data_IF_769838195072
#
_entry.id   IF_769838195072
#
_cell.length_a   1.000
_cell.length_b   1.000
_cell.length_c   1.000
_cell.angle_alpha   90.00
_cell.angle_beta   90.00
_cell.angle_gamma   90.00
#
_symmetry.space_group_name_H-M   'P 1'
#
loop_
_entity.id
_entity.type
_entity.pdbx_description
1 polymer ?
#
# COMPACT_ATOMS: atom_id res chain seq x y z
N UNK A 1 11.85 30.78 -19.27
CA UNK A 1 13.06 31.57 -19.20
C UNK A 1 13.26 31.38 -17.63
N UNK A 2 14.36 30.92 -17.71
CA UNK A 2 15.06 30.83 -16.16
C UNK A 2 13.90 29.25 -15.05
N UNK A 3 14.56 28.28 -15.52
CA UNK A 3 14.20 27.01 -14.21
C UNK A 3 14.99 25.84 -14.92
N UNK A 4 16.12 26.01 -15.68
CA UNK A 4 17.01 24.84 -16.05
C UNK A 4 18.10 24.74 -14.80
N UNK A 5 18.85 25.76 -13.85
CA UNK A 5 19.37 25.81 -12.74
C UNK A 5 19.43 25.40 -11.73
N UNK A 6 18.14 25.11 -11.22
CA UNK A 6 18.12 24.65 -9.83
C UNK A 6 17.89 23.37 -10.01
N UNK A 7 17.33 22.32 -10.65
CA UNK A 7 17.47 20.79 -10.83
C UNK A 7 19.55 20.37 -10.83
N UNK A 8 20.05 21.05 -11.37
CA UNK A 8 21.01 20.88 -11.39
C UNK A 8 22.17 21.18 -10.05
N UNK A 9 21.38 22.10 -9.32
CA UNK A 9 22.31 22.11 -7.54
C UNK A 9 21.43 21.24 -6.58
N UNK A 10 20.65 20.96 -7.02
CA UNK A 10 20.06 19.37 -6.07
C UNK A 10 20.91 18.15 -6.05
N UNK A 11 20.94 17.87 -7.33
CA UNK A 11 21.52 16.46 -8.19
C UNK A 11 23.14 16.82 -7.61
N UNK A 12 23.97 18.46 -7.95
CA UNK A 12 25.56 18.45 -7.45
C UNK A 12 25.17 18.30 -6.15
N UNK A 13 24.67 18.95 -5.25
CA UNK A 13 24.22 18.99 -3.76
C UNK A 13 24.55 17.88 -2.64
N UNK A 14 24.02 16.42 -3.67
CA UNK A 14 23.78 15.30 -2.67
C UNK A 14 25.23 14.56 -2.74
N UNK A 15 26.35 15.39 -3.37
CA UNK A 15 27.83 14.80 -3.61
C UNK A 15 28.54 14.91 -2.34
N UNK A 16 28.20 15.88 -1.15
CA UNK A 16 29.07 16.23 0.02
C UNK A 16 28.19 16.46 0.62
N UNK A 17 28.75 15.69 1.96
CA UNK A 17 28.01 15.97 3.31
C UNK A 17 27.00 15.70 3.84
N UNK A 18 26.70 14.10 3.95
CA UNK A 18 25.55 13.34 4.25
C UNK A 18 25.72 12.12 4.06
N UNK A 19 26.70 11.55 4.39
CA UNK A 19 26.84 10.05 4.11
C UNK A 19 25.18 9.46 5.39
N UNK A 20 24.43 9.35 4.21
CA UNK A 20 23.43 8.24 4.77
C UNK A 20 23.88 6.95 4.65
N UNK A 21 24.60 6.56 5.74
CA UNK A 21 25.21 5.23 5.66
C UNK A 21 23.80 4.21 5.54
N UNK A 22 24.19 3.69 4.52
CA UNK A 22 22.97 2.76 4.00
C UNK A 22 22.60 2.00 5.32
N UNK A 23 21.30 1.83 5.93
CA UNK A 23 21.16 0.92 7.55
C UNK A 23 21.15 -0.58 6.77
N UNK A 24 22.27 -1.00 6.80
CA UNK A 24 22.62 -2.39 6.14
C UNK A 24 21.99 -3.23 7.45
N UNK A 25 20.85 -3.39 6.78
CA UNK A 25 19.80 -4.27 8.25
C UNK A 25 19.96 -5.73 7.12
N UNK A 26 20.78 -6.09 8.22
CA UNK A 26 21.38 -7.81 7.89
C UNK A 26 19.84 -8.69 7.83
N UNK A 27 19.51 -9.50 7.03
CA UNK A 27 18.05 -9.87 6.88
C UNK A 27 17.69 -10.55 8.49
N UNK A 28 18.69 -11.23 9.09
CA UNK A 28 18.72 -11.82 10.61
C UNK A 28 17.37 -10.08 11.54
N UNK A 29 18.33 -9.21 11.37
CA UNK A 29 17.47 -7.69 11.68
C UNK A 29 15.90 -7.53 10.96
N UNK A 30 16.14 -7.65 9.63
CA UNK A 30 14.36 -7.75 8.73
C UNK A 30 13.77 -8.79 9.26
N UNK A 31 14.15 -10.20 9.39
CA UNK A 31 12.96 -11.26 9.91
C UNK A 31 12.79 -10.68 11.32
N UNK A 32 13.63 -10.61 12.54
CA UNK A 32 13.46 -9.79 13.67
C UNK A 32 12.66 -9.38 13.65
N UNK A 33 12.77 -7.96 12.95
CA UNK A 33 12.05 -6.40 12.78
C UNK A 33 10.41 -7.03 12.57
N UNK A 34 10.28 -8.12 11.58
CA UNK A 34 9.25 -8.38 10.73
C UNK A 34 7.92 -9.20 11.75
N UNK A 35 9.23 -10.30 12.94
CA UNK A 35 8.12 -11.00 13.87
C UNK A 35 7.87 -10.06 15.05
N UNK A 36 8.19 -8.58 15.74
CA UNK A 36 7.99 -8.20 16.24
C UNK A 36 7.20 -7.05 15.89
N UNK A 37 7.16 -6.95 14.72
CA UNK A 37 5.86 -5.89 14.04
C UNK A 37 4.93 -6.78 14.02
N UNK A 38 4.57 -7.88 13.71
CA UNK A 38 3.70 -8.71 13.84
C UNK A 38 2.99 -8.96 14.94
N UNK A 39 3.87 -9.28 15.83
CA UNK A 39 3.55 -9.69 17.43
C UNK A 39 2.97 -7.79 17.78
N UNK A 40 3.53 -6.55 17.43
CA UNK A 40 3.21 -5.35 17.78
C UNK A 40 1.86 -4.81 17.53
N UNK A 41 1.37 -5.79 16.17
CA UNK A 41 0.48 -5.35 15.43
C UNK A 41 -1.19 -6.43 16.00
N UNK A 42 -0.79 -7.33 16.84
CA UNK A 42 -1.46 -8.47 16.95
C UNK A 42 -1.60 -7.96 18.35
N UNK A 43 -1.33 -7.20 19.78
CA UNK A 43 -1.18 -6.87 20.85
C UNK A 43 -2.24 -5.77 20.59
N UNK A 44 -1.97 -4.91 19.17
CA UNK A 44 -3.09 -3.63 19.31
C UNK A 44 -4.49 -4.18 19.33
N UNK A 45 -4.18 -5.02 18.34
CA UNK A 45 -5.25 -5.72 17.98
C UNK A 45 -6.59 -6.19 18.47
N UNK A 46 -5.44 -6.58 19.39
CA UNK A 46 -6.22 -7.79 20.78
C UNK A 46 -6.65 -6.60 21.70
N UNK A 47 -6.04 -5.33 21.94
CA UNK A 47 -6.26 -4.55 23.32
C UNK A 47 -7.32 -3.75 22.55
N UNK A 48 -7.56 -3.58 21.20
CA UNK A 48 -8.62 -2.85 20.66
C UNK A 48 -10.32 -3.54 21.15
N UNK A 49 -9.88 -4.55 20.51
CA UNK A 49 -11.03 -5.87 20.60
C UNK A 49 -11.93 -5.78 22.15
N UNK A 50 -10.98 -6.04 22.79
CA UNK A 50 -11.06 -6.26 24.00
C UNK A 50 -11.83 -4.90 24.80
N UNK A 51 -11.54 -4.02 24.45
CA UNK A 51 -11.11 -2.37 24.66
C UNK A 51 -12.69 -1.62 24.40
N UNK A 52 -13.23 -2.50 23.05
CA UNK A 52 -14.66 -2.14 22.60
C UNK A 52 -15.00 -3.36 22.60
N UNK A 53 -15.11 -4.63 23.38
CA UNK A 53 -15.88 -5.40 23.09
C UNK A 53 -17.87 -5.49 22.79
N UNK A 54 -17.86 -4.85 23.85
CA UNK A 54 -19.62 -4.29 24.27
C UNK A 54 -20.20 -3.01 23.54
N UNK A 55 -19.31 -2.10 23.16
CA UNK A 55 -19.71 -1.35 21.71
C UNK A 55 -19.82 -2.70 20.47
N UNK A 56 -19.09 -3.14 20.29
CA UNK A 56 -18.89 -4.05 18.91
C UNK A 56 -20.18 -4.69 18.89
N UNK A 57 -20.78 -5.53 20.18
CA UNK A 57 -21.85 -6.48 20.34
C UNK A 57 -23.52 -5.89 20.25
N UNK A 58 -23.15 -4.67 20.66
CA UNK A 58 -24.35 -3.55 21.32
C UNK A 58 -24.68 -2.90 20.45
N UNK A 59 -23.46 -2.23 19.19
CA UNK A 59 -23.94 -0.84 18.60
C UNK A 59 -22.94 -1.18 17.15
N UNK A 60 -23.19 -2.86 16.41
CA UNK A 60 -22.00 -2.79 15.68
C UNK A 60 -22.11 -1.66 14.31
N UNK A 61 -23.09 -1.01 14.05
CA UNK A 61 -22.63 -0.10 13.37
C UNK A 61 -22.10 1.28 12.98
N UNK A 62 -21.98 1.46 14.68
CA UNK A 62 -21.19 2.10 15.28
C UNK A 62 -19.60 1.95 15.29
N UNK A 63 -19.57 1.21 16.09
CA UNK A 63 -18.45 0.06 15.86
C UNK A 63 -17.50 0.12 14.38
N UNK A 64 -18.77 -0.33 13.37
CA UNK A 64 -18.24 -0.13 11.88
C UNK A 64 -17.41 1.01 11.51
N UNK A 65 -18.13 2.06 11.92
CA UNK A 65 -17.94 3.44 11.72
C UNK A 65 -16.13 3.47 11.88
N UNK A 66 -16.44 3.33 13.43
CA UNK A 66 -14.45 3.16 14.00
C UNK A 66 -13.78 2.39 13.79
N UNK A 67 -14.34 1.47 13.24
CA UNK A 67 -13.55 -0.10 12.82
C UNK A 67 -12.66 0.21 11.39
N UNK A 68 -13.68 0.77 10.77
CA UNK A 68 -12.64 1.63 9.60
C UNK A 68 -11.93 2.92 9.81
N UNK A 69 -11.32 2.71 10.75
CA UNK A 69 -10.63 3.74 10.97
C UNK A 69 -9.32 3.31 10.27
N UNK A 70 -9.03 3.91 9.21
CA UNK A 70 -7.59 3.47 8.38
C UNK A 70 -6.75 2.95 8.97
N UNK A 71 -6.34 3.15 10.15
CA UNK A 71 -5.30 3.10 10.99
C UNK A 71 -4.66 2.01 11.49
N UNK A 72 -5.97 1.35 12.34
CA UNK A 72 -5.76 -0.09 13.11
C UNK A 72 -5.84 -1.09 12.00
N UNK A 73 -6.95 -1.06 11.58
CA UNK A 73 -7.22 -2.55 10.63
C UNK A 73 -5.81 -2.22 9.22
N UNK A 74 -5.41 -1.56 9.00
CA UNK A 74 -4.47 -1.18 7.52
C UNK A 74 -3.21 -0.89 8.16
N UNK A 75 -2.89 -1.33 9.58
CA UNK A 75 -1.79 -1.43 10.53
C UNK A 75 -0.86 -2.21 9.58
N UNK A 76 -1.19 -3.43 9.85
CA UNK A 76 -0.57 -4.83 9.07
C UNK A 76 -0.19 -4.14 7.56
N UNK A 77 -0.89 -3.92 6.43
CA UNK A 77 -0.57 -3.36 5.28
C UNK A 77 0.79 -2.33 5.30
N UNK A 78 0.21 -1.19 6.34
CA UNK A 78 1.16 -0.51 6.71
C UNK A 78 2.68 -0.67 6.93
N UNK A 79 2.73 -1.48 8.01
CA UNK A 79 4.03 -2.08 8.31
C UNK A 79 4.98 -3.24 7.28
N UNK A 80 3.75 -3.95 6.57
CA UNK A 80 4.54 -4.46 5.71
C UNK A 80 4.51 -4.11 4.61
N UNK A 81 4.43 -2.82 4.38
CA UNK A 81 4.66 -2.06 2.98
C UNK A 81 5.83 -0.89 3.34
N UNK A 82 5.87 -0.83 4.71
CA UNK A 82 7.11 -0.08 4.95
C UNK A 82 8.11 -0.95 5.04
N UNK A 83 8.07 -2.45 5.61
CA UNK A 83 9.44 -2.85 5.82
C UNK A 83 9.75 -3.46 4.22
N UNK A 84 8.84 -3.74 2.79
CA UNK A 84 9.04 -3.77 1.68
C UNK A 84 10.54 -3.28 1.09
N UNK A 85 10.60 -1.74 1.39
CA UNK A 85 11.64 -0.97 1.04
C UNK A 85 12.97 -1.42 1.73
N UNK A 86 13.27 -1.81 2.75
CA UNK A 86 14.49 -2.50 3.34
C UNK A 86 14.60 -3.82 2.72
N UNK A 87 13.87 -4.18 2.26
CA UNK A 87 14.00 -5.87 2.09
C UNK A 87 14.62 -5.54 -0.30
N UNK A 88 13.77 -4.79 -0.53
CA UNK A 88 14.27 -4.27 -1.88
C UNK A 88 15.70 -3.61 -1.72
N UNK A 89 15.82 -2.72 -0.67
CA UNK A 89 17.40 -2.55 -0.92
C UNK A 89 18.47 -3.40 -0.53
N UNK A 90 17.97 -4.35 0.67
CA UNK A 90 18.79 -5.61 0.74
C UNK A 90 19.12 -6.31 -0.60
N UNK A 91 18.45 -6.62 -1.26
CA UNK A 91 18.24 -7.47 -2.65
C UNK A 91 18.95 -6.75 -3.15
N UNK A 92 19.12 -5.54 -4.23
CA UNK A 92 19.66 -4.54 -4.69
C UNK A 92 21.05 -4.12 -4.41
N UNK A 93 21.25 -4.16 -3.11
CA UNK A 93 22.20 -3.96 -2.89
C UNK A 93 23.64 -5.65 -3.33
N UNK A 94 22.58 -6.80 -1.89
CA UNK A 94 23.73 -8.14 -2.71
C UNK A 94 24.25 -8.13 -4.11
N UNK A 95 22.93 -7.84 -5.11
CA UNK A 95 22.89 -8.21 -6.20
C UNK A 95 24.19 -7.27 -7.29
N UNK A 96 24.78 -6.41 -6.90
CA UNK A 96 25.38 -5.36 -7.01
C UNK A 96 27.08 -6.15 -6.42
N UNK A 97 27.01 -6.63 -5.11
CA UNK A 97 28.34 -6.64 -4.91
C UNK A 97 28.68 -8.18 -5.22
N UNK A 98 27.39 -9.29 -5.27
CA UNK A 98 27.65 -10.33 -6.19
C UNK A 98 28.51 -10.19 -7.82
N UNK A 99 28.37 -9.34 -8.34
CA UNK A 99 28.48 -8.55 -9.61
C UNK A 99 29.94 -8.33 -9.41
N UNK A 100 30.50 -7.45 -9.01
CA UNK A 100 31.90 -7.07 -8.50
C UNK A 100 32.82 -8.61 -8.12
N UNK A 101 32.03 -9.51 -7.25
CA UNK A 101 32.72 -10.11 -6.49
C UNK A 101 32.71 -11.79 -7.84
N UNK A 102 31.90 -11.37 -8.72
CA UNK A 102 32.07 -12.70 -9.91
C UNK A 102 33.28 -12.23 -10.67
N UNK A 103 34.12 -11.11 -10.62
CA UNK A 103 35.63 -10.79 -11.24
C UNK A 103 36.46 -11.30 -10.40
N UNK A 104 36.15 -11.33 -8.87
CA UNK A 104 37.41 -12.09 -8.63
C UNK A 104 36.72 -13.72 -7.91
N UNK A 105 37.21 -14.70 -8.67
CA UNK A 105 37.25 -16.14 -8.47
C UNK A 105 38.13 -16.58 -7.20
N UNK A 106 37.44 -16.52 -6.05
CA UNK A 106 37.17 -17.75 -5.00
C UNK A 106 36.66 -17.51 -4.51
N UNK A 107 35.18 -18.34 -4.18
CA UNK A 107 34.63 -18.05 -2.66
C UNK A 107 33.72 -19.36 -2.74
N UNK A 108 33.88 -20.57 -2.11
CA UNK A 108 32.96 -21.65 -2.25
C UNK A 108 32.45 -21.76 -1.12
N UNK A 109 32.24 -21.35 -0.40
CA UNK A 109 31.62 -21.49 0.48
C UNK A 109 30.81 -20.37 1.51
N UNK A 110 30.07 -19.54 0.62
CA UNK A 110 29.07 -18.32 0.96
C UNK A 110 27.80 -18.88 0.71
N UNK A 111 26.80 -19.34 1.40
CA UNK A 111 25.67 -19.68 1.71
C UNK A 111 24.44 -19.66 0.63
N UNK A 112 24.10 -20.55 0.23
CA UNK A 112 23.03 -20.87 -0.66
C UNK A 112 21.88 -20.58 -0.68
N UNK A 113 21.31 -19.61 0.09
CA UNK A 113 20.31 -19.07 1.11
C UNK A 113 19.25 -18.41 0.11
N UNK A 114 19.77 -17.67 -1.15
CA UNK A 114 19.11 -16.61 -2.08
C UNK A 114 19.93 -16.38 -3.15
N UNK A 115 19.63 -17.56 -3.87
CA UNK A 115 19.76 -17.94 -5.33
C UNK A 115 18.23 -17.46 -6.51
N UNK A 116 18.02 -16.61 -5.83
CA UNK A 116 16.58 -16.23 -6.71
C UNK A 116 17.21 -15.86 -8.25
N UNK A 117 17.50 -16.95 -8.56
CA UNK A 117 17.65 -16.79 -9.88
C UNK A 117 17.32 -16.28 -10.83
N UNK A 118 17.59 -15.09 -11.88
CA UNK A 118 16.71 -13.89 -12.02
C UNK A 118 16.20 -15.10 -13.30
N UNK A 119 16.08 -16.14 -13.81
CA UNK A 119 15.22 -16.83 -14.95
C UNK A 119 14.23 -17.12 -14.06
N UNK A 120 14.11 -17.43 -13.04
CA UNK A 120 12.92 -17.75 -12.17
C UNK A 120 11.64 -16.64 -11.91
N UNK A 121 12.13 -15.55 -12.45
CA UNK A 121 11.51 -14.16 -12.06
C UNK A 121 9.93 -14.14 -12.46
N UNK A 122 9.66 -14.36 -13.81
CA UNK A 122 8.40 -14.34 -14.01
C UNK A 122 7.66 -15.27 -13.37
N UNK A 123 8.28 -16.17 -13.45
CA UNK A 123 7.26 -17.49 -12.67
C UNK A 123 7.13 -17.13 -11.21
N UNK A 124 7.44 -16.37 -10.54
CA UNK A 124 7.29 -15.58 -9.16
C UNK A 124 5.83 -14.53 -9.22
N UNK A 125 6.91 -13.95 -10.60
CA UNK A 125 5.22 -12.83 -10.20
C UNK A 125 3.81 -13.33 -11.07
N UNK A 126 3.66 -14.30 -11.39
CA UNK A 126 3.10 -15.13 -11.72
C UNK A 126 2.05 -16.13 -10.37
N UNK A 127 2.97 -16.43 -9.86
CA UNK A 127 2.81 -17.42 -8.37
C UNK A 127 1.89 -15.83 -7.76
N UNK A 128 2.44 -14.59 -7.49
CA UNK A 128 2.29 -13.67 -6.60
C UNK A 128 0.70 -12.85 -7.22
N UNK A 129 0.40 -13.44 -8.75
CA UNK A 129 -0.76 -12.79 -9.08
C UNK A 129 -1.68 -14.00 -8.73
N UNK A 130 -1.22 -15.56 -9.19
CA UNK A 130 -2.46 -16.37 -8.34
C UNK A 130 -2.65 -16.07 -6.72
N UNK A 131 -1.50 -16.18 -6.19
CA UNK A 131 -2.00 -15.93 -4.45
C UNK A 131 -2.64 -14.89 -4.25
N UNK A 132 -2.63 -13.71 -5.17
CA UNK A 132 -3.59 -12.49 -5.18
C UNK A 132 -5.46 -12.97 -5.07
N UNK A 133 -5.48 -13.49 -6.38
CA UNK A 133 -6.60 -14.31 -6.84
C UNK A 133 -7.45 -15.20 -5.89
N UNK A 134 -6.18 -16.13 -5.12
CA UNK A 134 -6.78 -17.03 -4.06
C UNK A 134 -7.32 -16.10 -3.14
N UNK A 135 -6.30 -15.01 -2.25
CA UNK A 135 -7.07 -14.83 -1.39
C UNK A 135 -7.65 -14.11 -1.39
N UNK A 136 -8.49 -13.01 -2.39
CA UNK A 136 -9.81 -12.78 -3.08
C UNK A 136 -10.98 -13.07 -3.20
N UNK A 137 -10.78 -14.62 -3.64
CA UNK A 137 -11.86 -15.64 -3.49
C UNK A 137 -11.79 -16.38 -1.89
N UNK A 138 -11.30 -16.83 -1.42
CA UNK A 138 -10.80 -16.91 -0.03
C UNK A 138 -11.83 -15.96 0.82
N UNK A 139 -11.40 -14.95 0.85
CA UNK A 139 -11.91 -13.48 1.46
C UNK A 139 -13.44 -13.27 0.84
N UNK A 140 -13.85 -13.76 0.09
CA UNK A 140 -14.89 -13.45 -0.77
C UNK A 140 -16.14 -14.73 0.15
N UNK A 141 -15.42 -15.98 -0.17
CA UNK A 141 -16.10 -16.94 0.33
C UNK A 141 -16.77 -17.01 2.10
N UNK A 142 -15.11 -16.20 2.54
CA UNK A 142 -15.41 -16.45 4.26
C UNK A 142 -16.22 -15.71 4.71
N UNK A 143 -16.34 -14.06 3.80
CA UNK A 143 -17.20 -13.12 4.08
C UNK A 143 -18.47 -13.31 3.44
N UNK A 144 -18.95 -14.07 2.94
CA UNK A 144 -20.52 -14.73 2.23
C UNK A 144 -21.01 -15.83 2.91
N UNK A 145 -19.88 -16.89 3.36
CA UNK A 145 -20.40 -18.00 3.96
C UNK A 145 -20.69 -17.40 5.51
N UNK A 146 -19.17 -17.27 5.90
CA UNK A 146 -18.91 -17.36 7.86
C UNK A 146 -19.24 -16.02 8.26
N UNK A 147 -19.04 -14.84 7.56
CA UNK A 147 -19.23 -13.36 8.40
C UNK A 147 -21.02 -13.05 7.76
N UNK A 148 -21.69 -13.57 7.00
CA UNK A 148 -22.96 -13.42 6.53
C UNK A 148 -23.79 -12.20 6.41
N UNK A 149 -22.89 -11.26 5.75
CA UNK A 149 -23.39 -9.77 5.80
C UNK A 149 -24.50 -9.97 5.11
N UNK A 150 -25.61 -9.54 6.11
CA UNK A 150 -27.27 -9.06 5.67
C UNK A 150 -28.34 -10.24 5.47
N UNK A 151 -28.18 -11.05 6.16
CA UNK A 151 -29.53 -11.89 6.04
C UNK A 151 -29.95 -11.77 7.03
N UNK A 152 -31.57 -11.46 6.82
CA UNK A 152 -32.62 -10.77 7.90
C UNK A 152 -32.66 -11.44 9.02
N UNK A 153 -32.51 -13.27 9.18
CA UNK A 153 -33.12 -13.94 9.75
C UNK A 153 -31.79 -14.90 10.91
N UNK A 154 -30.94 -14.15 10.56
CA UNK A 154 -29.77 -13.88 11.52
C UNK A 154 -28.70 -13.01 12.18
N UNK A 155 -28.60 -12.38 13.24
CA UNK A 155 -28.21 -11.94 13.98
C UNK A 155 -26.64 -11.24 13.30
N UNK A 156 -26.49 -10.31 12.54
CA UNK A 156 -25.68 -9.17 11.55
C UNK A 156 -24.50 -9.14 12.35
N UNK A 157 -23.18 -9.80 12.20
CA UNK A 157 -21.89 -9.21 13.13
C UNK A 157 -20.64 -9.72 13.07
N UNK A 158 -19.78 -8.68 12.66
CA UNK A 158 -18.57 -9.44 12.47
C UNK A 158 -18.22 -10.85 13.92
N UNK A 159 -17.81 -11.90 13.23
CA UNK A 159 -17.94 -13.01 14.34
C UNK A 159 -16.81 -13.82 14.39
N UNK A 160 -16.02 -13.79 13.67
CA UNK A 160 -14.62 -14.22 14.35
C UNK A 160 -12.95 -13.74 14.37
N UNK A 161 -12.18 -13.88 15.58
CA UNK A 161 -11.05 -13.70 15.32
C UNK A 161 -10.43 -13.62 13.89
N UNK A 162 -10.58 -15.11 13.54
CA UNK A 162 -10.55 -15.01 11.96
C UNK A 162 -9.87 -14.12 11.05
N UNK A 163 -11.32 -13.27 10.78
CA UNK A 163 -11.14 -12.25 10.29
C UNK A 163 -10.40 -11.05 10.45
N UNK A 164 -10.52 -10.90 11.81
CA UNK A 164 -9.62 -9.64 12.33
C UNK A 164 -8.03 -10.32 12.77
N UNK A 165 -7.79 -11.19 12.83
CA UNK A 165 -6.35 -11.91 13.11
C UNK A 165 -5.57 -12.44 12.44
N UNK A 166 -6.65 -13.28 11.28
CA UNK A 166 -6.04 -14.28 10.46
C UNK A 166 -6.16 -13.51 8.62
N UNK A 167 -7.12 -13.28 8.44
CA UNK A 167 -7.39 -12.48 7.02
C UNK A 167 -6.86 -11.38 7.10
N UNK A 168 -6.37 -10.07 7.68
CA UNK A 168 -5.84 -9.50 7.47
C UNK A 168 -4.05 -9.36 7.41
N UNK A 169 -3.40 -9.98 8.56
CA UNK A 169 -2.10 -10.12 7.98
C UNK A 169 -1.54 -10.55 7.09
N UNK A 170 -2.56 -12.24 6.76
CA UNK A 170 -2.59 -12.75 5.55
C UNK A 170 -2.53 -11.75 4.51
N UNK A 171 -2.84 -11.08 4.60
CA UNK A 171 -3.37 -9.87 3.17
C UNK A 171 -2.21 -8.70 3.19
N UNK A 172 -2.02 -8.84 4.40
CA UNK A 172 -0.91 -7.91 4.46
C UNK A 172 0.58 -8.71 3.51
N UNK A 173 0.71 -9.54 4.04
CA UNK A 173 1.71 -10.52 3.66
C UNK A 173 2.10 -10.79 1.95
N UNK A 174 0.73 -11.41 1.37
CA UNK A 174 0.80 -11.30 -0.10
C UNK A 174 0.50 -10.49 -0.68
N UNK A 175 -0.01 -9.23 -0.36
CA UNK A 175 0.19 -7.96 -0.96
C UNK A 175 1.67 -7.30 -1.27
N UNK A 176 2.53 -7.77 0.05
CA UNK A 176 3.61 -6.86 0.10
C UNK A 176 4.32 -7.73 -0.30
N UNK A 177 4.00 -9.17 -0.70
CA UNK A 177 5.06 -10.39 -1.64
C UNK A 177 4.43 -9.65 -3.03
N UNK A 178 3.37 -9.73 -3.46
CA UNK A 178 3.15 -9.25 -4.45
C UNK A 178 3.71 -7.97 -4.83
N UNK A 179 4.00 -6.73 -3.76
CA UNK A 179 4.69 -5.63 -4.42
C UNK A 179 6.03 -5.83 -4.35
N UNK A 180 6.79 -6.53 -3.70
CA UNK A 180 7.83 -7.30 -3.44
C UNK A 180 8.34 -7.53 -4.75
N UNK A 181 7.80 -8.71 -5.59
CA UNK A 181 7.77 -9.13 -6.73
C UNK A 181 7.62 -7.88 -7.97
N UNK A 182 6.87 -7.62 -8.21
CA UNK A 182 7.05 -6.24 -8.84
C UNK A 182 8.04 -5.55 -9.23
N UNK A 183 8.05 -4.73 -8.19
CA UNK A 183 9.04 -3.31 -7.64
C UNK A 183 10.49 -3.93 -7.22
N UNK A 184 10.95 -5.31 -7.26
CA UNK A 184 12.16 -5.84 -7.08
C UNK A 184 13.00 -5.72 -7.93
N UNK A 185 12.67 -5.86 -9.49
CA UNK A 185 13.53 -5.55 -10.84
C UNK A 185 12.88 -3.67 -10.79
N UNK A 186 13.93 -2.77 -10.18
CA UNK A 186 13.41 -1.19 -10.35
C UNK A 186 13.14 -1.50 -11.82
N UNK A 187 12.40 -0.27 -11.47
CA UNK A 187 11.90 0.20 -13.15
C UNK A 187 12.91 1.42 -14.16
N UNK A 188 14.06 0.53 -14.05
CA UNK A 188 15.52 1.67 -13.80
C UNK A 188 15.91 2.37 -14.75
N UNK A 189 14.97 1.72 -16.06
CA UNK A 189 15.60 2.63 -17.49
C UNK A 189 15.56 4.07 -18.06
N UNK A 190 13.93 3.99 -17.73
CA UNK A 190 13.58 5.33 -18.76
C UNK A 190 12.28 6.52 -17.82
N UNK A 191 11.46 5.91 -16.65
CA UNK A 191 10.51 6.68 -16.18
C UNK A 191 10.64 7.11 -14.92
N UNK A 192 12.08 7.75 -14.10
CA UNK A 192 11.53 7.67 -13.01
C UNK A 192 11.61 9.38 -12.50
N UNK A 193 12.33 10.06 -13.57
CA UNK A 193 12.49 11.40 -13.69
C UNK A 193 11.91 12.50 -14.72
N UNK A 194 11.06 11.77 -15.18
CA UNK A 194 9.96 12.34 -16.71
C UNK A 194 8.77 13.02 -15.55
N UNK A 195 8.56 14.02 -15.85
CA UNK A 195 7.20 14.82 -15.40
C UNK A 195 5.98 14.25 -15.68
N UNK A 196 5.02 14.02 -15.24
CA UNK A 196 3.62 13.24 -15.42
C UNK A 196 3.12 14.03 -16.57
N UNK A 197 3.19 13.60 -17.53
CA UNK A 197 2.59 13.93 -18.87
C UNK A 197 2.07 13.72 -19.63
N UNK A 198 0.63 14.11 -20.58
CA UNK A 198 0.22 12.75 -21.28
C UNK A 198 0.97 12.49 -23.03
N UNK A 199 2.18 12.73 -23.11
CA UNK A 199 3.05 12.26 -23.67
C UNK A 199 3.61 11.15 -23.14
N UNK A 200 4.55 11.27 -21.87
CA UNK A 200 4.77 10.15 -21.12
C UNK A 200 3.66 9.42 -20.71
N UNK A 201 3.16 9.51 -20.55
CA UNK A 201 1.62 8.04 -20.75
C UNK A 201 1.77 7.78 -21.85
N UNK A 202 1.54 7.82 -22.86
CA UNK A 202 1.18 7.57 -24.19
C UNK A 202 2.17 6.73 -24.19
N UNK A 203 3.71 7.01 -23.93
CA UNK A 203 5.10 6.10 -24.22
C UNK A 203 5.38 5.29 -23.40
N UNK A 204 4.12 5.27 -22.12
CA UNK A 204 4.68 4.12 -20.81
C UNK A 204 3.11 4.19 -20.48
N UNK A 205 2.16 3.58 -20.89
CA UNK A 205 0.78 3.39 -20.19
C UNK A 205 0.63 2.81 -18.86
N UNK A 206 1.55 2.57 -18.31
CA UNK A 206 1.74 1.96 -17.44
C UNK A 206 1.93 3.04 -15.87
N UNK A 207 2.43 4.12 -16.30
CA UNK A 207 2.48 5.44 -15.72
C UNK A 207 0.93 5.90 -15.05
N UNK A 208 -0.07 5.61 -15.96
CA UNK A 208 -1.55 5.74 -15.07
C UNK A 208 -1.85 5.31 -13.96
N UNK A 209 -1.22 3.96 -14.03
CA UNK A 209 -1.36 3.73 -12.34
C UNK A 209 -0.86 5.02 -11.45
N UNK A 210 0.03 5.32 -11.53
CA UNK A 210 0.67 6.81 -10.60
C UNK A 210 -0.42 7.75 -10.58
N UNK A 211 -1.13 8.04 -11.34
CA UNK A 211 -2.44 9.07 -11.63
C UNK A 211 -3.52 8.63 -10.63
N UNK A 212 -4.13 6.83 -11.07
CA UNK A 212 -4.59 6.19 -10.60
C UNK A 212 -4.50 6.27 -9.08
N UNK A 213 -3.16 6.19 -8.33
CA UNK A 213 -2.87 5.63 -7.15
C UNK A 213 -2.82 7.13 -6.56
N UNK A 214 -2.90 7.84 -6.98
CA UNK A 214 -3.37 9.22 -6.12
C UNK A 214 -4.66 9.38 -5.77
N UNK A 215 -5.34 9.22 -7.16
CA UNK A 215 -6.63 9.35 -7.50
C UNK A 215 -7.43 8.03 -6.53
N UNK A 216 -7.36 6.68 -6.27
CA UNK A 216 -7.10 6.11 -5.75
C UNK A 216 -7.86 6.66 -4.02
N UNK A 217 -6.29 7.20 -3.85
CA UNK A 217 -6.31 7.64 -2.13
C UNK A 217 -7.49 8.75 -1.59
N UNK A 218 -7.46 9.51 -2.93
CA UNK A 218 -8.78 10.32 -2.89
C UNK A 218 -10.17 9.66 -2.51
N UNK A 219 -10.15 8.63 -3.45
CA UNK A 219 -11.67 8.04 -3.77
C UNK A 219 -11.29 7.40 -2.13
N UNK A 220 -11.01 6.62 -1.96
CA UNK A 220 -10.56 6.19 -0.37
C UNK A 220 -11.33 6.77 0.71
N UNK A 221 -10.72 8.11 0.68
CA UNK A 221 -11.07 9.16 1.28
C UNK A 221 -12.76 9.52 1.49
N UNK A 222 -12.83 10.00 0.25
CA UNK A 222 -14.08 10.79 0.08
C UNK A 222 -15.39 9.24 0.28
N UNK A 223 -14.86 8.47 -0.28
CA UNK A 223 -16.43 7.54 -0.89
C UNK A 223 -17.79 7.51 0.22
N UNK A 224 -17.55 7.25 1.40
CA UNK A 224 -18.28 6.79 2.39
C UNK A 224 -18.78 7.79 3.32
N UNK A 225 -18.78 9.36 2.97
CA UNK A 225 -19.22 10.56 3.20
C UNK A 225 -20.24 10.96 2.11
N UNK A 226 -19.71 10.60 0.86
CA UNK A 226 -20.42 10.73 -0.41
C UNK A 226 -21.75 9.82 -0.35
N UNK A 227 -21.43 8.20 -0.44
CA UNK A 227 -22.27 7.08 -0.03
C UNK A 227 -23.20 7.31 0.97
N UNK A 228 -23.11 7.84 2.19
CA UNK A 228 -24.19 8.74 3.10
C UNK A 228 -25.21 10.06 2.81
N UNK A 229 -24.62 10.83 2.02
CA UNK A 229 -25.04 11.66 0.94
C UNK A 229 -26.06 11.30 -0.17
N UNK A 230 -25.86 10.42 -1.12
CA UNK A 230 -26.63 9.87 -2.14
C UNK A 230 -27.48 9.19 -1.85
N UNK A 231 -26.91 8.01 -1.02
CA UNK A 231 -27.79 7.00 -1.05
C UNK A 231 -29.54 7.14 -0.76
N UNK A 232 -29.97 8.43 0.07
CA UNK A 232 -31.28 8.87 -0.25
C UNK A 232 -31.80 8.90 -1.22
N UNK A 233 -31.03 10.19 -2.11
CA UNK A 233 -31.29 10.40 -3.70
C UNK A 233 -31.25 9.77 -4.66
N UNK A 234 -30.48 8.74 -4.54
CA UNK A 234 -30.66 7.48 -5.56
C UNK A 234 -31.39 6.44 -5.04
N UNK A 235 -32.61 6.51 -4.91
CA UNK A 235 -33.87 4.84 -4.62
C UNK A 235 -34.04 4.51 -6.76
N UNK A 236 -34.04 3.31 -6.31
CA UNK A 236 -34.21 2.71 -7.49
C UNK A 236 -35.62 1.04 -7.25
N UNK A 237 -36.33 0.90 -7.45
CA UNK A 237 -36.76 -0.84 -7.30
C UNK A 237 -36.19 -1.25 -7.82
N UNK A 238 -35.43 -1.47 -8.77
CA UNK A 238 -34.34 -2.39 -8.95
C UNK A 238 -33.18 -2.32 -8.49
N UNK A 239 -32.38 -3.46 -7.51
CA UNK A 239 -31.52 -3.41 -6.55
C UNK A 239 -30.06 -3.26 -6.99
N UNK A 240 -30.08 -3.82 -8.49
CA UNK A 240 -28.86 -3.36 -9.63
C UNK A 240 -28.92 -2.53 -10.19
N UNK A 241 -29.61 -1.74 -10.62
CA UNK A 241 -30.09 -0.52 -10.79
C UNK A 241 -29.74 0.93 -9.64
N UNK A 242 -30.33 0.49 -8.74
CA UNK A 242 -30.04 1.36 -7.78
C UNK A 242 -28.07 1.20 -7.04
N UNK A 243 -27.53 -0.25 -7.45
CA UNK A 243 -26.25 -0.39 -7.07
C UNK A 243 -25.56 0.44 -8.62
N UNK A 244 -25.61 0.58 -9.69
CA UNK A 244 -24.67 0.60 -10.41
C UNK A 244 -25.15 2.29 -10.05
N UNK A 245 -26.06 3.25 -10.21
CA UNK A 245 -26.31 4.36 -9.79
C UNK A 245 -24.99 5.02 -8.98
N UNK A 246 -25.56 4.46 -7.82
CA UNK A 246 -24.78 4.58 -6.74
C UNK A 246 -23.24 4.42 -6.54
N UNK A 247 -22.61 3.34 -7.14
CA UNK A 247 -21.70 3.08 -7.32
C UNK A 247 -20.87 4.15 -8.53
N UNK A 248 -21.78 4.65 -9.70
CA UNK A 248 -20.70 5.37 -10.54
C UNK A 248 -21.03 6.69 -10.19
N UNK A 249 -22.16 7.56 -9.40
CA UNK A 249 -21.96 8.72 -8.35
C UNK A 249 -20.96 8.56 -6.96
N UNK A 250 -20.84 7.77 -6.99
CA UNK A 250 -19.72 8.17 -6.21
C UNK A 250 -18.68 8.12 -5.85
N UNK A 251 -17.98 7.37 -7.49
CA UNK A 251 -16.88 7.34 -8.17
C UNK A 251 -16.60 8.51 -8.44
N UNK A 252 -17.28 9.02 -9.16
CA UNK A 252 -17.35 10.20 -9.89
C UNK A 252 -17.11 11.49 -8.83
N UNK A 253 -17.77 11.47 -7.88
CA UNK A 253 -18.23 12.97 -6.96
C UNK A 253 -16.92 12.41 -6.42
N UNK A 254 -16.51 10.92 -6.53
CA UNK A 254 -14.88 10.84 -4.96
C UNK A 254 -13.87 11.30 -6.04
N UNK A 255 -13.99 11.24 -7.53
CA UNK A 255 -12.84 11.70 -7.97
C UNK A 255 -12.88 13.43 -8.33
N UNK A 256 -13.98 13.71 -8.20
CA UNK A 256 -13.90 15.37 -8.29
C UNK A 256 -13.57 15.37 -7.02
N UNK A 257 -14.19 15.58 -6.10
CA UNK A 257 -13.60 15.65 -4.85
C UNK A 257 -11.93 15.68 -4.33
N UNK A 258 -11.64 14.35 -4.35
CA UNK A 258 -9.92 14.30 -4.60
C UNK A 258 -9.47 14.93 -5.28
N UNK A 259 -9.95 15.56 -6.47
CA UNK A 259 -8.90 16.04 -7.21
C UNK A 259 -9.08 17.92 -6.84
N UNK A 260 -10.48 18.36 -5.99
CA UNK A 260 -10.35 19.19 -5.62
C UNK A 260 -9.46 19.38 -4.34
N UNK A 261 -9.18 18.53 -3.54
CA UNK A 261 -8.47 18.18 -2.33
C UNK A 261 -7.17 18.81 -2.80
N UNK A 262 -6.71 17.68 -3.43
CA UNK A 262 -4.94 17.62 -4.12
C UNK A 262 -5.08 18.89 -4.58
N UNK A 263 -5.89 19.62 -5.26
CA UNK A 263 -4.96 21.10 -5.85
C UNK A 263 -5.20 22.35 -4.44
N UNK A 264 -6.51 22.39 -3.72
CA UNK A 264 -6.37 23.21 -2.66
C UNK A 264 -5.56 23.00 -1.52
N UNK A 265 -5.32 21.54 -1.03
CA UNK A 265 -5.16 21.10 0.45
C UNK A 265 -3.65 20.72 0.11
N UNK A 266 -3.34 19.70 -0.62
CA UNK A 266 -2.52 19.20 -0.95
C UNK A 266 -0.82 19.96 -1.06
N UNK A 267 -1.24 20.24 -2.44
CA UNK A 267 0.00 20.88 -2.57
C UNK A 267 0.03 22.31 -2.04
N UNK A 268 -0.92 23.29 -1.69
CA UNK A 268 -0.07 24.11 -0.94
C UNK A 268 0.60 23.49 0.12
N UNK A 269 0.31 22.39 0.76
CA UNK A 269 0.90 21.55 2.45
C UNK A 269 1.90 21.24 1.77
N UNK A 270 1.95 21.07 0.70
CA UNK A 270 3.68 20.31 0.22
C UNK A 270 4.32 21.49 -0.04
N UNK A 271 4.16 22.44 -0.52
CA UNK A 271 4.80 23.66 -0.77
C UNK A 271 5.26 23.68 0.73
N UNK A 272 4.66 24.21 1.87
CA UNK A 272 5.24 24.48 3.35
C UNK A 272 6.11 24.03 3.74
N UNK A 273 5.34 22.26 3.40
CA UNK A 273 6.94 21.37 4.09
C UNK A 273 8.02 21.92 3.38
N UNK A 274 8.11 22.05 2.22
CA UNK A 274 9.48 22.74 1.33
C UNK A 274 10.36 23.00 2.19
N UNK A 275 9.53 24.43 2.12
CA UNK A 275 10.22 25.85 2.72
C UNK A 275 10.47 25.39 3.99
N UNK A 276 10.08 24.80 4.58
CA UNK A 276 10.14 24.67 6.31
C UNK A 276 11.73 23.78 6.12
N UNK A 277 11.79 22.95 5.03
CA UNK A 277 13.08 22.43 5.37
C UNK A 277 14.39 23.31 4.64
N UNK A 278 14.10 23.90 4.03
CA UNK A 278 15.14 25.04 3.47
C UNK A 278 15.53 25.82 4.79
N UNK A 279 14.33 25.95 5.54
CA UNK A 279 14.57 26.95 6.57
C UNK A 279 15.38 26.43 7.76
N UNK A 280 15.38 25.33 8.19
CA UNK A 280 16.43 24.63 9.02
C UNK A 280 17.80 24.11 8.56
N UNK A 281 18.00 24.56 7.11
CA UNK A 281 19.48 24.24 6.78
C UNK A 281 20.31 25.32 6.80
N UNK A 282 19.48 26.78 6.72
CA UNK A 282 20.25 28.15 7.01
C UNK A 282 20.12 28.61 8.27
#
# INVERSE_FOLDING_TARGET
>A
MKFKNCVRFLVSQSDKSGIITPRIINLRHFIAAFIVVIITVFLIKYLFLLGFQKQIQEQMAYAFRYWYSPLIHNLDLFICGFLINPLIQYYNQDKKSNISTKISKDSKNKLHLFRFNSLNYPRIKFIAIILIVLLYLFTAHHGYHQELFGLPSRPSGIRTFTTTFILQPLTAIITSFFIFTFELKRYELYSQNEKLSFNNILKNPIRTLEIMGNLSYGVYVWHIPIIQKITPVFTSDIPLEAFALRISATLILSSILATVTYYLVEIPAAKFKIYQGVRIQN
#
